data_IF_069715425835
#
_entry.id   IF_069715425835
#
_cell.length_a   1.000
_cell.length_b   1.000
_cell.length_c   1.000
_cell.angle_alpha   90.00
_cell.angle_beta   90.00
_cell.angle_gamma   90.00
#
_symmetry.space_group_name_H-M   'P 1'
#
loop_
_entity.id
_entity.type
_entity.pdbx_description
1 polymer ?
#
# COMPACT_ATOMS: atom_id res chain seq x y z
N UNK A 1 -33.20 27.56 9.91
CA UNK A 1 -31.20 27.89 10.65
C UNK A 1 -30.70 26.84 9.75
N UNK A 2 -29.88 27.88 8.98
CA UNK A 2 -29.14 26.89 8.41
C UNK A 2 -27.90 26.47 8.90
N UNK A 3 -27.54 25.22 9.14
CA UNK A 3 -26.00 24.88 10.03
C UNK A 3 -25.03 23.94 8.99
N UNK A 4 -24.09 25.05 9.14
CA UNK A 4 -23.26 24.64 8.22
C UNK A 4 -22.66 23.01 8.92
N UNK A 5 -22.15 22.13 8.23
CA UNK A 5 -21.48 20.63 8.43
C UNK A 5 -19.90 21.13 8.30
N UNK A 6 -19.34 20.71 8.87
CA UNK A 6 -17.99 20.97 8.50
C UNK A 6 -16.85 19.29 8.54
N UNK A 7 -16.66 18.72 7.55
CA UNK A 7 -15.60 17.40 7.38
C UNK A 7 -14.17 17.52 7.23
N UNK A 8 -13.73 16.60 7.59
CA UNK A 8 -12.37 16.02 7.32
C UNK A 8 -11.60 14.87 6.61
N UNK A 9 -10.75 14.65 5.54
CA UNK A 9 -10.63 13.50 5.45
C UNK A 9 -9.82 12.77 5.52
N UNK A 10 -10.06 11.60 6.47
CA UNK A 10 -9.11 10.58 7.17
C UNK A 10 -9.70 9.36 6.32
N UNK A 11 -7.95 8.48 6.53
CA UNK A 11 -8.34 6.74 5.70
C UNK A 11 -9.34 6.86 4.50
N UNK A 12 -9.20 7.74 3.65
CA UNK A 12 -10.02 7.98 2.18
C UNK A 12 -11.46 8.09 2.35
N UNK A 13 -11.50 8.43 3.58
CA UNK A 13 -13.33 8.69 3.83
C UNK A 13 -13.38 10.11 4.58
N UNK A 14 -14.87 10.88 4.64
CA UNK A 14 -14.63 12.43 4.78
C UNK A 14 -15.30 11.95 6.34
N UNK A 15 -14.96 12.29 7.41
CA UNK A 15 -15.54 12.44 8.48
C UNK A 15 -15.85 13.99 8.70
N UNK A 16 -17.47 14.14 9.82
CA UNK A 16 -17.79 14.96 10.15
C UNK A 16 -17.01 15.06 11.10
N UNK A 17 -16.69 16.43 11.68
CA UNK A 17 -17.05 17.19 12.91
C UNK A 17 -18.31 17.44 13.96
N UNK A 18 -17.84 17.37 15.03
CA UNK A 18 -19.18 17.10 16.06
C UNK A 18 -19.86 18.60 15.83
N UNK A 19 -20.78 18.95 16.59
CA UNK A 19 -21.83 20.32 15.95
C UNK A 19 -21.48 21.51 16.24
N UNK A 20 -20.41 21.40 17.80
CA UNK A 20 -19.74 22.59 18.58
C UNK A 20 -18.44 22.63 17.85
N UNK A 21 -17.64 21.77 17.34
CA UNK A 21 -16.75 21.81 16.50
C UNK A 21 -17.19 22.34 14.96
N UNK A 22 -17.82 21.99 14.22
CA UNK A 22 -18.51 22.95 13.23
C UNK A 22 -18.79 24.39 12.83
N UNK A 23 -19.37 24.10 14.37
CA UNK A 23 -19.90 25.81 14.72
C UNK A 23 -18.71 26.66 15.09
N UNK A 24 -17.82 26.15 15.32
CA UNK A 24 -16.24 27.01 15.90
C UNK A 24 -15.94 27.23 14.46
N UNK A 25 -15.97 26.49 13.43
CA UNK A 25 -14.79 26.60 12.25
C UNK A 25 -15.58 27.54 11.33
N UNK A 26 -17.41 27.12 11.52
CA UNK A 26 -18.22 28.32 11.06
C UNK A 26 -18.15 29.96 10.99
N UNK A 27 -18.20 29.84 12.22
CA UNK A 27 -17.76 31.32 13.40
C UNK A 27 -16.27 31.55 12.78
N UNK A 28 -15.39 31.00 13.15
CA UNK A 28 -14.15 31.49 12.35
C UNK A 28 -14.43 31.92 10.74
N UNK A 29 -14.91 31.45 10.38
CA UNK A 29 -15.13 31.77 8.77
C UNK A 29 -15.79 32.58 8.35
N UNK A 30 -17.04 32.92 8.88
CA UNK A 30 -18.23 34.37 9.43
C UNK A 30 -16.99 35.22 9.43
N UNK A 31 -16.62 35.29 11.00
CA UNK A 31 -15.85 36.33 11.23
C UNK A 31 -14.62 36.88 10.27
N UNK A 32 -13.74 35.77 9.03
CA UNK A 32 -12.82 35.62 8.31
C UNK A 32 -11.84 35.66 9.23
N UNK A 33 -11.86 34.91 10.05
CA UNK A 33 -10.27 34.22 10.44
C UNK A 33 -9.89 33.10 9.80
N UNK A 34 -8.18 33.59 9.14
CA UNK A 34 -7.57 32.81 8.35
C UNK A 34 -7.25 31.06 8.91
N UNK A 35 -7.36 30.97 10.20
CA UNK A 35 -6.51 29.82 11.06
C UNK A 35 -7.16 30.00 12.42
N UNK A 36 -8.24 28.72 12.72
CA UNK A 36 -8.70 28.59 13.88
C UNK A 36 -8.36 27.28 14.66
N UNK A 37 -7.80 27.66 15.82
CA UNK A 37 -7.14 26.80 17.22
C UNK A 37 -8.63 25.78 17.32
N UNK A 38 -8.78 24.53 17.14
CA UNK A 38 -9.93 23.81 17.58
C UNK A 38 -9.93 23.24 19.19
N UNK A 39 -10.90 24.44 19.57
CA UNK A 39 -10.39 24.20 21.00
C UNK A 39 -12.37 23.69 21.71
N UNK A 40 -12.86 23.70 20.79
CA UNK A 40 -14.29 23.03 20.96
C UNK A 40 -14.52 21.17 20.82
N UNK A 41 -16.03 20.57 21.47
CA UNK A 41 -16.10 19.71 21.28
C UNK A 41 -15.11 18.74 21.34
N UNK A 42 -15.31 17.52 20.76
CA UNK A 42 -14.09 16.42 21.01
C UNK A 42 -12.60 16.48 20.93
N UNK A 43 -12.15 17.71 20.39
CA UNK A 43 -11.29 18.32 20.06
C UNK A 43 -10.75 19.35 21.45
N UNK A 44 -11.73 19.52 22.40
CA UNK A 44 -11.24 20.58 23.47
C UNK A 44 -10.59 19.70 24.60
N UNK A 45 -9.33 19.63 25.58
CA UNK A 45 -8.81 19.07 25.87
C UNK A 45 -8.86 19.86 27.36
N UNK A 46 -9.08 19.93 28.24
CA UNK A 46 -9.16 20.96 29.70
C UNK A 46 -8.29 20.41 30.30
N UNK A 47 -7.69 19.01 30.31
CA UNK A 47 -6.32 18.64 30.86
C UNK A 47 -4.79 19.38 30.15
N UNK A 48 -5.12 19.94 29.09
CA UNK A 48 -3.43 20.34 28.38
C UNK A 48 -4.06 21.68 27.69
N UNK A 49 -2.97 22.52 28.44
CA UNK A 49 -2.96 24.07 28.49
C UNK A 49 -1.97 24.16 26.57
N UNK A 50 -2.87 23.63 25.71
CA UNK A 50 -2.34 23.74 24.11
C UNK A 50 -3.23 22.91 23.45
N UNK A 51 -3.55 23.29 21.71
CA UNK A 51 -4.19 22.65 21.05
C UNK A 51 -3.45 22.21 19.98
N UNK A 52 -3.73 20.88 19.78
CA UNK A 52 -3.24 20.36 18.94
C UNK A 52 -3.76 20.27 17.28
N UNK A 53 -5.00 20.79 17.10
CA UNK A 53 -5.48 20.75 15.53
C UNK A 53 -5.79 22.30 15.20
N UNK A 54 -5.88 22.78 14.32
CA UNK A 54 -6.29 24.42 13.57
C UNK A 54 -6.88 23.70 11.79
N UNK A 55 -7.73 24.77 12.24
CA UNK A 55 -8.41 24.38 10.56
C UNK A 55 -8.22 26.01 10.10
N UNK A 56 -7.72 26.03 8.69
CA UNK A 56 -7.52 26.65 7.58
C UNK A 56 -8.83 27.23 6.69
N UNK A 57 -10.12 27.98 7.15
CA UNK A 57 -11.32 27.48 6.79
C UNK A 57 -11.71 27.97 5.25
N UNK A 58 -10.52 28.78 4.61
CA UNK A 58 -10.84 29.78 3.17
C UNK A 58 -10.04 28.49 2.39
N UNK A 59 -8.75 28.01 2.59
CA UNK A 59 -8.26 27.29 1.82
C UNK A 59 -8.51 25.13 2.32
N UNK A 60 -9.29 25.14 3.09
CA UNK A 60 -9.76 24.19 3.17
C UNK A 60 -9.04 22.61 3.61
N UNK A 61 -8.17 23.36 4.78
CA UNK A 61 -7.28 21.97 5.01
C UNK A 61 -7.70 22.54 6.71
N UNK A 62 -7.14 21.14 7.71
CA UNK A 62 -7.00 21.03 9.10
C UNK A 62 -5.57 20.71 9.21
N UNK A 63 -4.63 21.64 9.93
CA UNK A 63 -3.29 21.06 10.13
C UNK A 63 -3.11 20.10 11.39
N UNK A 64 -2.41 19.60 11.78
CA UNK A 64 -2.02 19.10 13.39
C UNK A 64 -0.47 20.03 13.62
N UNK A 65 -0.91 20.67 14.84
CA UNK A 65 0.00 21.41 15.12
C UNK A 65 1.57 20.89 16.14
N UNK A 66 1.33 19.84 16.15
CA UNK A 66 2.73 19.09 16.93
C UNK A 66 2.99 18.30 15.44
N UNK A 67 2.72 17.31 14.57
CA UNK A 67 3.13 17.24 13.81
C UNK A 67 3.31 17.47 11.76
N UNK A 68 2.58 19.10 11.88
CA UNK A 68 2.83 19.41 10.81
C UNK A 68 1.81 18.97 9.60
N UNK A 69 1.18 17.88 10.04
CA UNK A 69 0.52 16.87 8.83
C UNK A 69 -0.83 18.14 8.58
N UNK A 70 -1.08 18.48 7.12
CA UNK A 70 -2.12 18.70 6.79
C UNK A 70 -3.40 17.75 5.86
N UNK A 71 -4.18 17.63 6.30
CA UNK A 71 -5.87 17.03 5.59
C UNK A 71 -6.63 18.10 5.52
N UNK A 72 -7.14 17.43 3.75
CA UNK A 72 -8.24 18.31 3.42
C UNK A 72 -9.60 18.40 4.27
N UNK A 73 -9.91 19.84 3.90
CA UNK A 73 -11.49 20.15 4.69
C UNK A 73 -12.39 19.97 3.77
N UNK A 74 -14.05 20.16 3.89
CA UNK A 74 -14.99 20.57 3.25
C UNK A 74 -16.49 20.98 4.01
N UNK A 75 -17.22 22.11 3.45
CA UNK A 75 -18.08 22.21 4.05
C UNK A 75 -19.42 22.28 3.29
N UNK A 76 -20.25 21.85 3.85
CA UNK A 76 -21.24 20.99 3.79
C UNK A 76 -22.98 22.17 4.45
N UNK A 77 -23.24 22.56 3.15
CA UNK A 77 -24.68 23.13 3.86
C UNK A 77 -26.06 22.19 4.04
N UNK A 78 -26.32 22.02 5.09
CA UNK A 78 -27.46 21.53 5.77
C UNK A 78 -29.05 22.33 5.20
N UNK A 79 -29.49 21.72 4.13
CA UNK A 79 -31.09 22.33 3.99
C UNK A 79 -31.72 21.13 4.88
N UNK A 80 -33.36 21.84 4.92
CA UNK A 80 -33.97 21.40 6.71
C UNK A 80 -34.48 20.08 6.34
N UNK A 81 -34.54 19.78 5.16
CA UNK A 81 -35.49 18.17 4.63
C UNK A 81 -34.38 16.98 4.97
N UNK A 82 -33.43 16.97 5.96
CA UNK A 82 -32.33 16.09 6.38
C UNK A 82 -32.52 16.10 8.03
N UNK A 83 -33.10 16.58 8.61
CA UNK A 83 -33.06 16.47 10.26
C UNK A 83 -33.74 15.15 10.85
N UNK A 84 -32.86 14.00 10.35
CA UNK A 84 -33.19 12.76 10.99
C UNK A 84 -32.47 11.59 10.68
N UNK A 85 -31.25 12.10 11.25
CA UNK A 85 -29.81 11.13 11.40
C UNK A 85 -28.88 11.71 12.52
N UNK A 86 -29.35 12.16 13.62
CA UNK A 86 -27.90 11.98 14.57
C UNK A 86 -27.48 10.51 14.48
N UNK A 87 -26.01 10.43 14.53
CA UNK A 87 -24.75 9.42 14.48
C UNK A 87 -25.66 8.15 14.55
N UNK A 88 -26.07 8.08 13.17
CA UNK A 88 -26.14 6.11 13.31
C UNK A 88 -24.57 5.73 13.65
N UNK A 89 -24.32 5.26 14.86
CA UNK A 89 -23.47 4.51 15.01
C UNK A 89 -22.67 3.77 14.01
N UNK A 90 -21.43 3.84 13.79
CA UNK A 90 -21.02 3.38 12.84
C UNK A 90 -20.72 1.83 12.77
N UNK A 91 -21.21 0.89 13.83
CA UNK A 91 -21.61 -0.27 14.16
C UNK A 91 -23.09 -0.74 13.54
N UNK A 92 -23.19 0.49 12.21
CA UNK A 92 -24.80 -0.10 11.64
C UNK A 92 -24.75 0.92 9.74
N UNK A 93 -23.59 0.72 9.17
CA UNK A 93 -24.10 1.06 8.06
C UNK A 93 -24.74 -0.12 7.36
N UNK A 94 -25.89 -0.15 6.91
CA UNK A 94 -26.55 -1.14 6.22
C UNK A 94 -25.08 -1.61 4.90
N UNK A 95 -25.06 -3.21 5.85
CA UNK A 95 -24.08 -4.35 4.77
C UNK A 95 -24.40 -4.92 3.69
N UNK A 96 -23.68 -4.08 2.67
CA UNK A 96 -23.51 -5.04 1.32
C UNK A 96 -24.14 -6.24 2.32
N UNK A 97 -25.65 -6.58 1.84
CA UNK A 97 -26.23 -7.80 2.40
C UNK A 97 -25.52 -9.02 2.56
N UNK A 98 -24.13 -9.52 1.73
CA UNK A 98 -23.70 -10.29 1.95
C UNK A 98 -22.20 -9.73 2.21
N UNK A 99 -22.23 -9.84 3.93
CA UNK A 99 -20.79 -9.86 4.77
C UNK A 99 -19.51 -10.84 3.68
N UNK A 100 -18.85 -10.52 3.24
CA UNK A 100 -17.83 -11.38 2.48
C UNK A 100 -17.63 -12.40 3.65
N UNK A 101 -17.12 -12.18 4.85
CA UNK A 101 -17.14 -13.61 5.55
C UNK A 101 -17.96 -14.35 5.94
N UNK A 102 -19.13 -13.80 6.14
CA UNK A 102 -20.12 -14.54 6.28
C UNK A 102 -20.40 -15.65 5.45
N UNK A 103 -20.36 -15.37 3.94
CA UNK A 103 -20.18 -16.69 3.45
C UNK A 103 -19.47 -17.45 3.75
N UNK A 104 -17.81 -17.16 4.51
CA UNK A 104 -16.93 -18.31 5.03
C UNK A 104 -17.40 -19.07 6.40
N UNK A 105 -18.04 -18.48 6.73
CA UNK A 105 -18.39 -18.85 8.31
C UNK A 105 -19.64 -19.94 8.26
N UNK A 106 -19.85 -20.82 6.90
CA UNK A 106 -21.24 -21.93 7.20
C UNK A 106 -20.22 -23.03 8.17
N UNK A 107 -20.93 -23.27 9.43
CA UNK A 107 -20.17 -24.26 10.45
C UNK A 107 -20.24 -25.09 9.53
N UNK A 108 -18.96 -26.62 9.60
CA UNK A 108 -19.08 -27.40 9.45
C UNK A 108 -19.06 -28.80 10.66
N UNK A 109 -20.43 -29.55 9.93
CA UNK A 109 -20.83 -30.17 11.64
C UNK A 109 -19.61 -31.57 11.74
N UNK A 110 -19.19 -31.26 13.02
CA UNK A 110 -18.23 -31.89 14.04
C UNK A 110 -17.74 -33.53 13.41
N UNK A 111 -18.74 -33.96 12.85
CA UNK A 111 -18.72 -35.71 12.38
C UNK A 111 -18.07 -36.30 11.91
N UNK A 112 -16.70 -35.12 10.81
CA UNK A 112 -15.88 -35.63 10.22
C UNK A 112 -14.25 -35.07 10.48
N UNK A 113 -14.30 -34.79 12.00
CA UNK A 113 -12.90 -34.15 12.62
C UNK A 113 -12.45 -35.08 12.87
N UNK A 114 -10.83 -35.37 13.10
CA UNK A 114 -10.32 -36.39 13.76
C UNK A 114 -10.59 -35.91 15.22
N UNK A 115 -10.36 -36.97 15.70
CA UNK A 115 -10.69 -36.32 17.82
C UNK A 115 -9.46 -35.87 18.25
N UNK A 116 -8.13 -35.97 17.36
CA UNK A 116 -7.65 -34.71 17.95
C UNK A 116 -7.40 -33.68 17.38
N UNK A 117 -8.41 -33.17 16.21
CA UNK A 117 -8.23 -32.01 15.47
C UNK A 117 -8.42 -30.85 16.52
N UNK A 118 -8.00 -29.56 16.33
CA UNK A 118 -7.23 -28.18 17.81
C UNK A 118 -7.41 -27.38 16.63
N UNK A 119 -8.06 -26.09 17.40
CA UNK A 119 -8.18 -25.19 16.72
C UNK A 119 -7.03 -24.47 16.73
N UNK A 120 -6.17 -23.57 15.53
CA UNK A 120 -4.84 -23.72 15.51
C UNK A 120 -4.42 -22.15 15.90
N UNK A 121 -5.48 -21.39 16.72
CA UNK A 121 -5.63 -19.77 16.98
C UNK A 121 -5.30 -20.24 18.84
N UNK A 122 -7.11 -20.80 19.44
CA UNK A 122 -6.52 -20.87 21.17
C UNK A 122 -5.83 -22.40 21.48
N UNK A 123 -5.73 -23.31 20.11
CA UNK A 123 -5.19 -24.61 20.68
C UNK A 123 -6.14 -25.66 21.46
N UNK A 124 -7.36 -25.25 21.78
CA UNK A 124 -8.34 -26.34 21.87
C UNK A 124 -8.87 -26.90 21.14
N UNK A 125 -9.43 -27.99 21.81
CA UNK A 125 -10.75 -29.26 21.01
C UNK A 125 -11.71 -28.40 20.52
N UNK A 126 -12.86 -29.28 19.75
CA UNK A 126 -13.86 -29.03 19.22
C UNK A 126 -15.02 -29.49 19.90
N UNK A 127 -14.69 -29.89 21.28
CA UNK A 127 -15.48 -31.39 21.86
C UNK A 127 -16.55 -30.65 22.21
N UNK A 128 -16.63 -29.56 22.39
CA UNK A 128 -17.88 -28.63 23.06
C UNK A 128 -19.12 -28.59 22.30
N UNK A 129 -20.30 -29.07 22.53
CA UNK A 129 -21.40 -29.07 21.63
C UNK A 129 -22.08 -28.26 20.86
N UNK A 130 -21.71 -26.37 21.51
CA UNK A 130 -21.48 -25.56 20.62
C UNK A 130 -20.72 -24.80 19.79
N UNK A 131 -19.33 -25.30 19.83
CA UNK A 131 -18.12 -24.75 19.28
C UNK A 131 -18.12 -25.66 18.01
N UNK A 132 -18.81 -24.89 17.08
CA UNK A 132 -18.68 -25.12 15.29
C UNK A 132 -17.33 -24.83 14.98
N UNK A 133 -16.76 -26.22 14.41
CA UNK A 133 -15.28 -26.07 13.73
C UNK A 133 -16.24 -25.40 12.23
N UNK A 134 -15.02 -24.27 11.83
CA UNK A 134 -15.06 -23.92 11.19
C UNK A 134 -14.04 -23.93 10.18
N UNK A 135 -13.92 -24.39 8.54
CA UNK A 135 -12.91 -24.95 7.97
C UNK A 135 -12.86 -23.99 6.75
N UNK A 136 -11.73 -23.22 6.49
CA UNK A 136 -11.42 -21.92 5.90
C UNK A 136 -11.52 -22.89 4.04
N UNK A 137 -12.40 -22.19 3.12
CA UNK A 137 -12.85 -23.35 2.05
C UNK A 137 -11.11 -22.96 1.10
N UNK A 138 -10.33 -21.79 1.00
CA UNK A 138 -8.98 -22.01 0.03
C UNK A 138 -8.00 -22.66 0.72
N UNK A 139 -8.08 -23.26 1.88
CA UNK A 139 -6.58 -24.09 2.75
C UNK A 139 -6.94 -25.64 2.67
N UNK A 140 -5.90 -26.19 2.63
CA UNK A 140 -5.77 -27.70 2.64
C UNK A 140 -6.04 -28.00 3.84
N UNK A 141 -6.89 -27.50 5.15
CA UNK A 141 -7.41 -28.76 6.38
C UNK A 141 -7.05 -27.71 7.09
N UNK A 142 -7.53 -26.25 7.54
CA UNK A 142 -6.74 -25.44 8.49
C UNK A 142 -8.43 -25.60 9.30
N UNK A 143 -8.15 -25.62 10.43
CA UNK A 143 -9.78 -25.66 11.32
C UNK A 143 -9.82 -24.71 12.51
N UNK A 144 -10.70 -24.23 12.96
CA UNK A 144 -10.92 -23.32 13.66
C UNK A 144 -11.82 -23.04 14.63
N UNK A 145 -12.22 -22.34 15.81
CA UNK A 145 -13.75 -21.77 16.10
C UNK A 145 -14.49 -20.59 15.65
N UNK A 146 -15.02 -20.51 15.61
CA UNK A 146 -15.76 -19.60 14.47
C UNK A 146 -15.52 -18.51 14.71
N UNK A 147 -15.70 -18.20 16.16
CA UNK A 147 -15.33 -16.64 16.72
C UNK A 147 -13.47 -16.63 16.81
N UNK A 148 -12.73 -17.37 16.79
CA UNK A 148 -11.57 -17.81 16.34
C UNK A 148 -11.67 -16.74 15.14
N UNK A 149 -11.81 -17.23 14.16
CA UNK A 149 -11.03 -16.69 12.80
C UNK A 149 -12.14 -15.78 12.39
N UNK A 150 -13.04 -15.51 12.58
CA UNK A 150 -13.96 -14.41 12.85
C UNK A 150 -12.84 -13.21 12.75
N UNK A 151 -13.08 -13.19 14.54
CA UNK A 151 -11.96 -12.04 15.02
C UNK A 151 -10.84 -11.67 13.88
N UNK A 152 -10.36 -13.01 13.60
CA UNK A 152 -8.44 -12.65 13.06
C UNK A 152 -8.48 -12.76 11.88
N UNK A 153 -9.66 -12.90 10.93
CA UNK A 153 -10.15 -12.74 9.42
C UNK A 153 -10.33 -11.28 9.40
N UNK A 154 -11.00 -10.61 10.62
CA UNK A 154 -11.42 -9.25 10.41
C UNK A 154 -10.20 -8.14 10.30
N UNK A 155 -9.32 -9.02 11.12
CA UNK A 155 -7.99 -7.86 11.53
C UNK A 155 -6.64 -8.44 10.10
N UNK A 156 -6.39 -9.35 9.71
CA UNK A 156 -4.99 -9.91 9.22
C UNK A 156 -5.59 -10.11 7.90
N UNK A 157 -6.93 -10.63 7.49
CA UNK A 157 -7.52 -11.27 6.25
C UNK A 157 -6.45 -12.40 5.31
N UNK A 158 -6.02 -13.20 6.51
CA UNK A 158 -5.10 -14.18 5.94
C UNK A 158 -5.25 -15.28 6.86
N UNK A 159 -5.65 -16.63 6.35
CA UNK A 159 -5.52 -17.74 7.42
C UNK A 159 -4.02 -17.82 8.41
N UNK A 160 -4.29 -17.94 9.58
CA UNK A 160 -3.53 -18.00 10.51
C UNK A 160 -2.02 -18.70 10.07
N UNK A 161 -2.56 -19.85 9.99
CA UNK A 161 -1.81 -21.09 9.45
C UNK A 161 -0.68 -20.36 8.05
N UNK A 162 -1.59 -21.01 7.37
CA UNK A 162 -0.74 -20.87 6.02
C UNK A 162 -0.67 -19.60 4.96
N UNK A 163 -1.17 -18.26 5.60
CA UNK A 163 -1.18 -17.16 5.29
C UNK A 163 -1.99 -16.80 3.68
N UNK A 164 -3.07 -17.96 3.20
CA UNK A 164 -3.65 -17.76 2.44
C UNK A 164 -5.05 -16.80 2.63
N UNK A 165 -5.09 -15.47 1.16
CA UNK A 165 -6.00 -14.56 1.84
C UNK A 165 -7.24 -14.63 1.28
N UNK A 166 -7.91 -14.20 2.49
CA UNK A 166 -9.74 -13.96 2.25
C UNK A 166 -10.01 -12.78 1.96
N UNK A 167 -10.92 -12.48 1.49
CA UNK A 167 -11.18 -10.67 0.84
C UNK A 167 -9.98 -9.86 0.37
N UNK A 168 -9.86 -8.77 0.63
CA UNK A 168 -8.42 -8.22 0.03
C UNK A 168 -7.30 -7.74 1.35
N UNK A 169 -6.63 -8.03 1.17
CA UNK A 169 -5.64 -7.90 2.20
C UNK A 169 -5.13 -6.55 2.13
N UNK A 170 -5.20 -5.98 3.88
CA UNK A 170 -4.38 -4.73 3.89
C UNK A 170 -3.35 -4.80 4.91
N UNK A 171 -2.30 -3.67 4.33
CA UNK A 171 -1.01 -3.92 5.39
C UNK A 171 -1.44 -2.15 6.38
N UNK A 172 0.05 -2.25 6.77
CA UNK A 172 -0.16 -1.24 8.25
C UNK A 172 0.61 0.02 8.00
N UNK A 173 0.56 -0.36 6.64
CA UNK A 173 1.77 1.55 6.17
C UNK A 173 1.08 2.57 6.86
N UNK A 174 1.82 3.28 6.98
CA UNK A 174 1.44 4.93 7.93
C UNK A 174 0.81 5.47 6.93
N UNK A 175 0.03 6.54 7.46
CA UNK A 175 -0.22 8.02 6.84
C UNK A 175 0.87 8.74 6.02
N UNK A 176 0.85 9.25 4.62
CA UNK A 176 1.79 10.09 3.60
C UNK A 176 1.16 10.20 2.19
N UNK A 177 2.28 10.52 1.97
CA UNK A 177 2.07 11.28 0.16
C UNK A 177 3.20 9.69 -0.26
N UNK A 178 2.10 10.16 -1.76
CA UNK A 178 2.37 9.21 -2.45
C UNK A 178 2.37 10.03 -3.99
N UNK A 179 3.68 9.95 -4.54
CA UNK A 179 3.80 10.96 -5.92
C UNK A 179 4.30 9.68 -7.32
N UNK A 180 3.48 10.24 -8.42
CA UNK A 180 4.42 9.35 -9.71
C UNK A 180 4.75 10.70 -10.52
N UNK A 181 5.85 11.10 -10.69
CA UNK A 181 6.67 11.87 -11.92
C UNK A 181 7.11 11.14 -13.38
N UNK A 182 6.76 11.40 -14.64
CA UNK A 182 7.55 10.73 -15.90
C UNK A 182 8.41 12.32 -15.81
N UNK A 183 9.83 11.20 -16.23
CA UNK A 183 10.82 11.35 -16.69
C UNK A 183 11.20 11.35 -17.93
N UNK A 184 11.80 12.34 -18.64
CA UNK A 184 12.00 12.28 -20.00
C UNK A 184 13.22 11.24 -20.48
N UNK A 185 14.44 11.74 -19.13
CA UNK A 185 15.49 10.39 -19.29
C UNK A 185 15.34 8.87 -19.35
N UNK A 186 15.74 7.82 -20.13
CA UNK A 186 15.79 6.76 -19.89
C UNK A 186 17.02 6.02 -19.12
N UNK A 187 16.39 4.90 -18.09
CA UNK A 187 16.84 4.02 -17.33
C UNK A 187 18.19 3.61 -17.67
N UNK A 188 19.34 3.29 -17.26
CA UNK A 188 20.40 2.52 -17.91
C UNK A 188 20.21 0.86 -17.97
N UNK A 189 20.46 0.53 -19.35
CA UNK A 189 20.32 -0.54 -20.08
C UNK A 189 19.19 -1.21 -20.54
N UNK A 190 17.97 0.06 -20.30
CA UNK A 190 17.07 -0.36 -20.79
C UNK A 190 16.60 0.82 -22.32
N UNK A 191 16.93 -0.05 -22.78
CA UNK A 191 16.30 0.11 -24.84
C UNK A 191 15.50 -0.42 -25.31
N UNK A 192 14.28 0.39 -25.72
CA UNK A 192 13.28 -0.58 -25.95
C UNK A 192 12.98 -1.23 -27.27
N UNK A 193 14.24 -1.47 -27.87
CA UNK A 193 14.21 -2.47 -28.90
C UNK A 193 14.54 -3.86 -28.70
N UNK A 194 14.82 -4.32 -27.24
CA UNK A 194 14.59 -5.91 -27.17
C UNK A 194 13.80 -6.63 -26.53
N UNK A 195 12.97 -5.92 -25.53
CA UNK A 195 11.98 -6.51 -24.13
C UNK A 195 10.47 -6.91 -25.13
N UNK A 196 10.23 -7.11 -26.50
CA UNK A 196 9.04 -7.91 -26.85
C UNK A 196 9.15 -9.10 -26.38
N UNK A 197 9.20 -9.40 -24.80
CA UNK A 197 8.79 -10.58 -24.05
C UNK A 197 7.89 -10.64 -23.55
N UNK A 198 6.44 -11.48 -23.64
CA UNK A 198 5.40 -11.82 -23.18
C UNK A 198 5.70 -12.04 -21.62
N UNK A 199 4.55 -11.51 -20.71
CA UNK A 199 4.74 -12.25 -19.42
C UNK A 199 4.18 -13.20 -19.52
N UNK A 200 4.91 -14.48 -18.76
CA UNK A 200 3.91 -15.89 -18.77
C UNK A 200 3.16 -16.00 -17.73
N UNK A 201 1.99 -16.79 -18.74
CA UNK A 201 0.80 -16.87 -18.14
C UNK A 201 0.89 -17.87 -16.37
N UNK A 202 0.06 -17.88 -15.54
CA UNK A 202 0.27 -17.98 -14.10
C UNK A 202 0.18 -19.49 -13.66
N UNK A 203 0.73 -20.28 -14.52
CA UNK A 203 0.45 -21.38 -14.55
C UNK A 203 1.81 -22.35 -14.36
N UNK A 204 3.30 -21.61 -13.98
CA UNK A 204 4.34 -22.48 -14.03
C UNK A 204 4.92 -21.57 -12.78
N UNK A 205 4.72 -22.76 -11.43
CA UNK A 205 5.68 -23.51 -10.68
C UNK A 205 5.88 -22.53 -9.15
N UNK A 206 5.03 -22.79 -8.06
CA UNK A 206 5.67 -22.60 -7.05
C UNK A 206 6.68 -23.01 -6.69
N UNK A 207 7.43 -22.62 -5.47
CA UNK A 207 8.39 -23.35 -4.62
C UNK A 207 10.04 -22.23 -4.79
N UNK A 208 9.77 -21.21 -4.08
CA UNK A 208 11.23 -20.69 -3.69
C UNK A 208 11.06 -19.73 -3.00
N UNK A 209 10.54 -19.49 -1.50
CA UNK A 209 10.97 -18.21 -0.38
C UNK A 209 10.59 -19.35 0.90
N UNK A 210 11.66 -20.05 1.27
CA UNK A 210 12.21 -20.08 2.80
C UNK A 210 12.88 -19.82 2.64
N UNK A 211 13.70 -18.53 2.75
CA UNK A 211 15.05 -18.08 2.89
C UNK A 211 15.59 -17.27 2.63
N UNK A 212 14.79 -15.80 3.06
CA UNK A 212 15.51 -14.52 2.70
C UNK A 212 14.31 -13.61 3.26
N UNK A 213 14.82 -13.57 4.91
CA UNK A 213 14.99 -12.28 5.65
C UNK A 213 15.90 -11.80 6.21
N UNK A 214 16.76 -11.31 5.45
CA UNK A 214 17.98 -10.69 5.96
C UNK A 214 18.24 -9.71 4.61
N UNK A 215 18.37 -8.58 4.70
CA UNK A 215 19.14 -7.22 4.61
C UNK A 215 18.78 -6.87 3.28
N UNK A 216 18.21 -5.45 3.01
CA UNK A 216 18.88 -4.49 3.17
C UNK A 216 18.43 -3.13 2.75
N UNK A 217 18.48 -2.29 4.15
CA UNK A 217 18.18 -0.70 3.05
C UNK A 217 19.40 -0.12 4.10
N UNK A 218 20.33 0.36 2.87
CA UNK A 218 20.95 1.67 3.29
C UNK A 218 21.16 2.58 2.55
N UNK A 219 20.88 3.72 2.88
CA UNK A 219 20.99 5.40 2.84
C UNK A 219 22.58 5.78 2.34
N UNK A 220 22.53 5.62 1.45
CA UNK A 220 24.23 6.68 1.22
C UNK A 220 23.88 7.98 0.02
N UNK A 221 23.87 8.81 0.50
CA UNK A 221 24.29 10.17 0.20
C UNK A 221 25.39 10.64 1.03
N UNK A 222 26.46 10.65 0.00
CA UNK A 222 27.53 11.72 0.08
C UNK A 222 28.75 11.34 -1.04
N UNK A 223 28.65 12.63 -1.54
CA UNK A 223 30.52 12.91 -2.74
C UNK A 223 31.14 12.64 -1.73
N UNK A 224 32.53 12.36 -2.49
CA UNK A 224 33.59 12.93 -3.48
C UNK A 224 34.57 12.40 -4.25
N UNK A 225 34.62 12.97 -5.65
CA UNK A 225 36.08 12.60 -6.32
C UNK A 225 37.06 11.96 -6.52
N UNK A 226 37.47 11.28 -7.67
CA UNK A 226 39.02 10.88 -7.70
C UNK A 226 38.91 10.08 -8.68
N UNK A 227 39.39 10.57 -10.30
CA UNK A 227 40.49 10.44 -11.43
C UNK A 227 40.85 8.86 -11.65
N UNK A 228 40.69 8.40 -12.72
CA UNK A 228 42.02 8.15 -14.03
C UNK A 228 42.12 6.47 -14.48
N UNK A 229 42.24 5.94 -15.48
CA UNK A 229 43.09 5.05 -15.90
C UNK A 229 41.90 3.77 -16.45
N UNK A 230 41.83 4.10 -17.79
CA UNK A 230 43.08 3.42 -18.75
C UNK A 230 43.01 2.18 -19.46
N UNK A 231 42.76 1.94 -20.92
CA UNK A 231 43.20 0.64 -21.39
C UNK A 231 42.26 -0.65 -21.64
N UNK A 232 42.16 -1.42 -22.54
CA UNK A 232 42.38 -1.13 -23.82
C UNK A 232 42.30 -3.04 -24.36
N UNK A 233 41.43 -2.58 -25.53
CA UNK A 233 41.50 -4.07 -26.57
C UNK A 233 41.07 -5.06 -26.29
N UNK A 234 40.31 -6.30 -27.19
CA UNK A 234 40.09 -6.16 -28.75
C UNK A 234 40.49 -7.80 -28.87
N UNK A 235 39.66 -8.78 -29.65
CA UNK A 235 40.00 -10.12 -30.26
C UNK A 235 38.76 -10.74 -30.93
N UNK A 236 38.30 -10.64 -31.90
CA UNK A 236 38.57 -11.69 -32.92
C UNK A 236 37.54 -13.14 -32.77
N UNK A 237 36.58 -13.12 -33.40
CA UNK A 237 36.41 -14.86 -33.89
C UNK A 237 35.09 -15.01 -34.54
N UNK A 238 35.64 -15.19 -35.85
CA UNK A 238 34.93 -15.50 -37.19
C UNK A 238 34.13 -16.82 -37.60
N UNK A 239 33.13 -16.39 -38.00
CA UNK A 239 32.16 -17.09 -39.15
C UNK A 239 31.48 -18.74 -39.39
N UNK A 240 30.51 -18.65 -39.89
CA UNK A 240 30.29 -18.97 -41.11
C UNK A 240 28.77 -18.88 -42.06
N UNK A 241 28.70 -18.19 -43.09
CA UNK A 241 27.33 -17.76 -43.50
C UNK A 241 26.60 -19.59 -44.30
N UNK A 242 25.37 -18.78 -44.08
CA UNK A 242 24.42 -19.43 -45.53
C UNK A 242 23.09 -18.44 -46.01
N UNK A 243 23.26 -18.42 -47.09
CA UNK A 243 22.16 -17.64 -47.67
C UNK A 243 20.82 -17.51 -47.59
N UNK A 244 19.57 -17.23 -48.30
CA UNK A 244 18.97 -16.58 -49.03
C UNK A 244 17.96 -16.89 -49.14
N UNK A 245 17.22 -15.36 -49.62
CA UNK A 245 15.75 -14.96 -50.32
C UNK A 245 15.30 -13.98 -49.23
N UNK A 246 15.38 -13.15 -49.80
CA UNK A 246 14.98 -11.09 -49.80
C UNK A 246 13.71 -11.20 -51.14
N UNK A 247 12.17 -10.76 -50.21
CA UNK A 247 11.05 -10.47 -51.01
C UNK A 247 11.01 -8.84 -50.61
N UNK A 248 10.84 -8.05 -51.77
CA UNK A 248 10.58 -7.06 -51.31
C UNK A 248 8.86 -6.26 -50.68
N UNK A 249 8.42 -6.27 -49.72
CA UNK A 249 6.98 -5.63 -49.14
C UNK A 249 7.20 -4.32 -49.41
N UNK A 250 6.53 -3.34 -49.87
CA UNK A 250 6.40 -2.42 -49.77
C UNK A 250 5.76 -1.89 -48.50
N UNK A 251 5.85 -0.48 -47.77
CA UNK A 251 5.58 -0.30 -47.01
C UNK A 251 4.21 0.42 -46.64
N UNK A 252 3.50 -0.08 -46.40
CA UNK A 252 2.45 0.47 -45.48
C UNK A 252 2.35 1.15 -44.40
N UNK A 253 1.87 2.37 -44.74
CA UNK A 253 2.00 3.74 -43.63
C UNK A 253 1.44 3.06 -42.36
N UNK A 254 2.36 2.46 -41.79
CA UNK A 254 2.02 2.01 -39.95
C UNK A 254 2.47 3.78 -39.43
N UNK A 255 0.58 4.15 -38.51
CA UNK A 255 1.20 5.11 -37.48
C UNK A 255 2.51 5.36 -36.73
N UNK A 256 3.44 6.09 -36.77
CA UNK A 256 4.50 5.87 -35.86
C UNK A 256 3.68 6.16 -34.41
N UNK A 257 3.33 4.81 -33.77
CA UNK A 257 3.34 4.39 -32.60
C UNK A 257 4.62 5.20 -31.75
N UNK A 258 4.10 6.60 -31.14
CA UNK A 258 5.36 7.39 -30.40
C UNK A 258 5.30 6.68 -29.11
N UNK A 259 6.12 5.72 -28.86
CA UNK A 259 6.38 5.23 -27.60
C UNK A 259 7.12 6.03 -26.66
N UNK A 260 6.82 7.09 -26.26
CA UNK A 260 7.31 7.30 -25.02
C UNK A 260 8.11 6.36 -24.19
N UNK A 261 9.24 6.93 -24.64
CA UNK A 261 10.13 5.79 -23.68
C UNK A 261 10.85 6.56 -22.72
N UNK A 262 10.64 7.06 -21.42
CA UNK A 262 10.55 7.94 -20.26
C UNK A 262 11.01 6.63 -19.29
N UNK A 263 11.28 7.32 -18.05
CA UNK A 263 11.13 6.51 -16.59
C UNK A 263 10.04 7.07 -15.75
N UNK A 264 9.30 6.15 -15.07
CA UNK A 264 8.14 6.52 -14.10
C UNK A 264 8.92 6.56 -12.84
N UNK A 265 9.36 7.94 -11.80
CA UNK A 265 9.79 7.79 -10.95
C UNK A 265 8.49 7.71 -9.83
N UNK A 266 8.61 7.32 -9.04
CA UNK A 266 7.86 6.83 -7.60
C UNK A 266 8.75 7.94 -6.55
N UNK A 267 7.77 8.10 -5.65
CA UNK A 267 7.97 8.72 -4.29
C UNK A 267 7.18 8.75 -3.43
N UNK A 268 7.65 8.26 -2.32
CA UNK A 268 6.70 8.51 -0.79
C UNK A 268 7.76 8.83 -0.12
N UNK A 269 6.73 9.95 0.73
CA UNK A 269 6.83 10.38 1.94
C UNK A 269 5.86 10.44 3.19
N UNK A 270 6.10 9.53 3.70
CA UNK A 270 5.72 9.14 5.43
C UNK A 270 6.76 10.06 6.41
N UNK A 271 5.78 10.98 6.91
CA UNK A 271 6.21 11.85 8.14
C UNK A 271 6.43 10.97 9.54
N UNK A 272 6.88 11.27 10.68
CA UNK A 272 6.92 10.54 11.91
C UNK A 272 5.55 10.66 12.47
N UNK A 273 5.50 9.75 13.21
CA UNK A 273 4.17 9.62 13.87
C UNK A 273 3.92 8.73 15.05
N UNK A 274 2.81 8.11 15.94
CA UNK A 274 2.27 7.08 16.61
C UNK A 274 2.03 6.21 16.11
N UNK A 275 2.60 5.21 16.55
CA UNK A 275 1.99 3.81 15.87
C UNK A 275 0.58 3.38 16.52
N UNK A 276 -0.08 3.21 15.03
CA UNK A 276 -1.31 2.56 14.97
C UNK A 276 -1.85 0.80 16.35
N UNK A 277 -2.69 1.25 16.48
CA UNK A 277 -3.05 -0.88 17.01
C UNK A 277 -2.30 -1.98 15.91
N UNK A 278 -2.52 -1.51 14.75
CA UNK A 278 -1.95 -2.59 13.54
C UNK A 278 0.21 -2.72 13.49
N UNK A 279 0.64 -1.93 14.35
CA UNK A 279 1.75 -1.97 14.78
C UNK A 279 2.40 -2.55 15.47
N UNK A 280 3.99 -2.99 15.35
CA UNK A 280 4.43 -3.54 16.66
C UNK A 280 4.59 -2.92 18.17
N UNK A 281 4.46 -1.82 18.14
CA UNK A 281 4.63 -1.46 19.39
C UNK A 281 3.50 0.02 19.38
N UNK A 282 2.16 -0.29 19.38
CA UNK A 282 1.17 0.74 19.46
C UNK A 282 1.48 1.65 20.34
N UNK A 283 0.97 3.09 20.35
CA UNK A 283 1.29 4.07 21.22
C UNK A 283 2.63 4.81 21.37
N UNK A 284 4.10 3.84 20.49
CA UNK A 284 5.37 4.21 20.44
C UNK A 284 5.29 5.11 18.84
N UNK A 285 5.82 6.07 19.52
CA UNK A 285 6.67 7.33 18.27
C UNK A 285 7.90 6.30 17.45
N UNK A 286 7.04 6.39 15.56
CA UNK A 286 8.40 5.67 14.98
C UNK A 286 8.76 7.35 14.05
N UNK A 287 10.08 7.19 13.44
CA UNK A 287 10.78 8.11 12.50
C UNK A 287 10.36 7.83 11.36
N UNK A 288 9.80 8.93 10.32
CA UNK A 288 9.00 9.05 9.36
C UNK A 288 10.46 8.48 8.14
N UNK A 289 9.51 8.75 7.32
CA UNK A 289 11.17 8.61 5.55
C UNK A 289 10.52 8.96 4.35
N UNK A 290 11.63 9.03 3.59
CA UNK A 290 11.39 9.67 2.12
C UNK A 290 12.30 8.46 1.20
N UNK A 291 11.46 7.99 0.23
CA UNK A 291 12.01 6.78 -0.29
C UNK A 291 11.65 6.79 -1.74
N UNK A 292 12.10 6.65 -2.42
CA UNK A 292 11.87 6.59 -4.13
C UNK A 292 12.13 5.46 -4.85
N UNK A 293 12.15 5.47 -6.22
CA UNK A 293 12.05 4.55 -7.02
C UNK A 293 11.67 4.99 -8.44
N UNK A 294 12.56 3.92 -9.49
CA UNK A 294 12.07 3.94 -10.64
C UNK A 294 12.12 2.80 -11.72
N UNK A 295 10.89 3.10 -12.41
CA UNK A 295 10.61 2.05 -13.35
C UNK A 295 10.48 2.29 -14.84
N UNK A 296 11.07 1.66 -15.67
CA UNK A 296 10.88 2.11 -17.33
C UNK A 296 9.85 2.25 -17.71
N UNK A 297 9.55 3.52 -18.26
CA UNK A 297 7.78 3.78 -19.28
C UNK A 297 8.08 2.34 -20.64
N UNK A 298 7.51 1.41 -20.05
CA UNK A 298 7.33 -0.06 -21.23
C UNK A 298 6.06 -0.41 -20.60
N UNK A 299 5.07 -0.91 -21.58
CA UNK A 299 3.44 -1.73 -21.22
C UNK A 299 3.75 -2.34 -20.22
N UNK A 300 4.66 -3.47 -20.06
CA UNK A 300 4.85 -4.31 -18.89
C UNK A 300 5.22 -3.24 -17.55
N UNK A 301 5.69 -2.56 -17.25
CA UNK A 301 5.85 -1.75 -16.53
C UNK A 301 4.75 -0.91 -15.98
N UNK A 302 3.87 -0.22 -16.64
CA UNK A 302 3.24 0.55 -16.71
C UNK A 302 1.63 -0.22 -15.98
N UNK A 303 1.57 -1.72 -15.94
CA UNK A 303 1.08 -2.64 -15.05
C UNK A 303 1.18 -2.91 -13.53
N UNK A 304 2.49 -2.64 -13.74
CA UNK A 304 3.37 -2.95 -12.95
C UNK A 304 3.19 -1.57 -12.20
N UNK A 305 2.87 -0.54 -12.49
CA UNK A 305 3.01 1.05 -12.05
C UNK A 305 1.50 1.27 -11.41
N UNK A 306 0.40 0.48 -11.86
CA UNK A 306 -0.75 0.40 -11.46
C UNK A 306 -1.06 -0.45 -10.21
N UNK A 307 -0.05 -1.78 -10.00
CA UNK A 307 0.17 -2.30 -9.00
C UNK A 307 0.74 -1.54 -7.69
N UNK A 308 1.22 -0.84 -7.85
CA UNK A 308 2.04 -0.16 -6.88
C UNK A 308 1.03 0.99 -6.35
N UNK A 309 0.32 1.22 -7.02
CA UNK A 309 -0.72 2.15 -6.82
C UNK A 309 -1.53 1.57 -5.83
N UNK A 310 -2.03 0.59 -6.44
CA UNK A 310 -3.20 -0.49 -5.66
C UNK A 310 -2.57 -0.66 -4.05
N UNK A 311 -1.43 -1.03 -3.89
CA UNK A 311 -0.27 -1.69 -2.89
C UNK A 311 -0.23 -0.26 -1.92
N UNK A 312 0.13 0.77 -2.80
CA UNK A 312 0.01 1.55 -1.40
C UNK A 312 -1.44 2.18 -0.74
N UNK A 313 -2.75 2.12 -1.60
CA UNK A 313 -3.98 2.27 -1.28
C UNK A 313 -4.41 1.50 -0.58
N UNK A 314 -4.23 0.16 -0.30
CA UNK A 314 -4.04 -0.84 0.32
C UNK A 314 -3.21 -1.04 1.53
N UNK A 315 -2.45 0.00 1.73
CA UNK A 315 -1.29 -0.04 3.06
C UNK A 315 -0.30 -1.05 2.96
N UNK A 316 -0.03 -1.62 1.75
CA UNK A 316 0.90 -2.79 1.70
C UNK A 316 2.52 -2.34 1.52
N UNK A 317 2.93 -1.17 1.13
CA UNK A 317 4.10 -1.05 0.40
C UNK A 317 5.32 -0.26 1.73
N UNK A 318 4.87 -0.33 2.92
CA UNK A 318 5.89 0.22 3.65
C UNK A 318 4.97 -0.48 5.10
N UNK A 319 5.49 -1.19 6.16
CA UNK A 319 5.40 -1.12 7.73
C UNK A 319 5.83 -0.39 8.99
N UNK A 320 5.91 -0.09 9.76
CA UNK A 320 6.70 0.10 11.37
C UNK A 320 7.24 -1.24 11.83
N UNK A 321 8.50 -0.86 11.92
CA UNK A 321 9.24 -2.35 12.54
C UNK A 321 10.48 -1.89 13.04
N UNK A 322 11.43 -3.04 12.90
CA UNK A 322 12.79 -2.79 13.14
C UNK A 322 13.55 -2.60 11.94
N UNK A 323 14.22 -1.85 11.36
CA UNK A 323 15.49 -1.52 10.36
C UNK A 323 16.76 -2.99 10.82
N UNK A 324 16.72 -3.85 10.09
CA UNK A 324 17.66 -4.87 10.01
C UNK A 324 19.00 -4.11 9.96
N UNK A 325 19.41 -3.36 9.14
CA UNK A 325 20.23 -2.86 8.64
C UNK A 325 21.32 -1.29 9.60
N UNK A 326 20.20 -0.96 10.11
CA UNK A 326 20.50 -0.11 11.43
C UNK A 326 20.42 -0.25 12.75
N UNK A 327 19.56 -1.83 12.79
CA UNK A 327 19.43 -2.30 13.73
C UNK A 327 18.24 -1.33 14.88
N UNK A 328 17.60 0.07 14.44
CA UNK A 328 16.48 0.48 15.05
C UNK A 328 15.13 0.24 14.99
N UNK A 329 14.42 0.28 15.90
CA UNK A 329 13.20 -0.17 16.48
C UNK A 329 12.33 1.02 15.93
N UNK A 330 10.69 0.74 15.63
CA UNK A 330 10.46 2.06 15.12
C UNK A 330 10.56 2.64 14.42
N UNK A 331 10.85 2.43 13.36
CA UNK A 331 11.14 3.09 11.69
C UNK A 331 10.58 2.78 11.03
N UNK A 332 9.92 2.94 9.60
CA UNK A 332 9.28 2.60 8.36
C UNK A 332 10.59 2.13 7.42
N UNK A 333 9.91 0.62 7.12
CA UNK A 333 10.32 0.00 6.20
C UNK A 333 9.71 -0.84 5.12
N UNK A 334 10.33 -1.39 4.33
CA UNK A 334 9.61 -1.84 3.44
C UNK A 334 8.71 -2.99 4.02
N UNK A 335 7.67 -3.30 3.46
CA UNK A 335 6.74 -4.31 3.76
C UNK A 335 6.64 -5.53 2.76
N UNK A 336 7.94 -6.04 1.82
CA UNK A 336 8.12 -7.13 1.28
C UNK A 336 7.94 -7.12 -0.04
N UNK A 337 7.51 -5.94 -0.83
CA UNK A 337 7.32 -5.21 -2.28
C UNK A 337 8.70 -4.34 -2.44
N UNK A 338 9.66 -5.37 -3.29
CA UNK A 338 10.81 -4.67 -3.61
C UNK A 338 10.39 -3.28 -4.47
N UNK A 339 11.70 -2.42 -4.35
CA UNK A 339 11.67 -1.64 -5.23
C UNK A 339 13.46 -1.36 -5.93
N UNK A 340 13.10 -0.49 -7.26
CA UNK A 340 14.07 -0.28 -7.57
C UNK A 340 14.68 1.39 -6.82
N UNK A 341 15.62 1.65 -6.01
CA UNK A 341 15.93 2.57 -5.55
C UNK A 341 16.93 3.51 -5.98
N UNK A 342 17.53 2.74 -7.06
CA UNK A 342 18.69 3.50 -7.70
C UNK A 342 18.79 4.03 -9.06
N UNK A 343 19.01 4.60 -9.83
CA UNK A 343 19.31 5.12 -10.79
C UNK A 343 20.52 4.12 -11.58
N UNK A 344 21.32 3.96 -11.24
CA UNK A 344 22.71 2.87 -11.51
C UNK A 344 22.97 1.80 -10.93
N UNK A 345 22.96 0.62 -11.00
CA UNK A 345 22.74 -0.39 -9.82
C UNK A 345 24.23 -0.52 -9.42
N UNK A 346 24.56 0.52 -8.44
CA UNK A 346 25.57 0.58 -7.22
C UNK A 346 25.53 -0.43 -6.16
N UNK A 347 24.56 -0.29 -5.19
CA UNK A 347 24.26 -1.09 -4.21
C UNK A 347 23.23 -2.30 -4.43
N UNK A 348 22.83 -2.74 -5.90
CA UNK A 348 22.28 -3.88 -6.08
C UNK A 348 20.61 -3.90 -6.31
N UNK A 349 20.05 -2.36 -6.45
CA UNK A 349 18.77 -1.78 -6.23
C UNK A 349 18.20 -1.33 -7.34
N UNK A 350 19.57 -0.74 -7.89
CA UNK A 350 19.62 -0.16 -9.76
C UNK A 350 19.09 -0.74 -11.08
N UNK A 351 19.44 -0.26 -11.79
CA UNK A 351 19.28 -0.32 -13.09
C UNK A 351 20.44 -0.76 -13.95
N UNK A 352 20.56 -1.64 -14.88
CA UNK A 352 19.63 -2.84 -15.69
C UNK A 352 19.14 -3.64 -14.73
N UNK A 353 18.14 -4.40 -14.15
CA UNK A 353 17.62 -5.64 -13.37
C UNK A 353 16.92 -6.34 -14.62
N UNK A 354 16.93 -7.41 -15.22
CA UNK A 354 16.06 -8.09 -16.08
C UNK A 354 15.06 -8.86 -15.53
N UNK A 355 15.59 -9.29 -14.07
CA UNK A 355 14.63 -10.20 -13.47
C UNK A 355 13.28 -9.49 -13.16
N UNK A 356 13.79 -7.91 -12.53
CA UNK A 356 12.90 -7.28 -11.76
C UNK A 356 11.31 -7.32 -12.05
N UNK A 357 10.96 -7.15 -13.54
CA UNK A 357 9.52 -7.46 -13.52
C UNK A 357 8.84 -8.68 -13.23
N UNK A 358 10.06 -9.88 -13.41
CA UNK A 358 8.99 -10.40 -13.08
C UNK A 358 8.97 -11.05 -11.10
N UNK A 359 10.29 -10.47 -10.55
CA UNK A 359 10.03 -10.52 -9.64
C UNK A 359 9.35 -9.74 -8.64
N UNK A 360 9.17 -8.66 -8.66
CA UNK A 360 8.35 -7.58 -8.20
C UNK A 360 6.77 -7.89 -8.38
N UNK A 361 6.54 -8.77 -9.88
CA UNK A 361 5.34 -8.86 -10.15
C UNK A 361 4.58 -10.53 -9.19
N UNK A 362 5.51 -11.30 -8.82
CA UNK A 362 5.08 -12.41 -8.31
C UNK A 362 4.97 -11.75 -6.58
N UNK A 363 5.61 -11.10 -6.31
CA UNK A 363 5.71 -10.13 -4.78
C UNK A 363 4.28 -9.54 -4.51
N UNK A 364 4.05 -8.76 -5.84
CA UNK A 364 2.29 -8.35 -5.67
C UNK A 364 1.18 -9.26 -5.83
N UNK A 365 1.75 -10.23 -6.33
CA UNK A 365 0.76 -11.72 -6.52
C UNK A 365 0.59 -12.08 -5.14
N UNK A 366 1.59 -12.31 -4.59
CA UNK A 366 1.72 -12.88 -2.90
C UNK A 366 1.45 -12.24 -2.23
N UNK A 367 0.50 -10.61 -2.18
CA UNK A 367 -0.22 -9.92 -1.57
C UNK A 367 -1.66 -9.39 -2.22
N UNK A 368 -2.11 -9.83 -3.01
CA UNK A 368 -3.19 -10.32 -4.10
C UNK A 368 -3.57 -9.27 -4.94
N UNK A 369 -2.37 -8.90 -4.84
CA UNK A 369 -2.54 -7.70 -6.57
C UNK A 369 -2.06 -8.26 -7.78
N UNK A 370 -3.33 -7.87 -8.90
CA UNK A 370 -3.03 -8.04 -10.12
C UNK A 370 -3.46 -6.68 -10.73
N UNK A 371 -2.78 -6.93 -11.99
CA UNK A 371 -2.60 -5.72 -12.74
C UNK A 371 -4.31 -5.36 -13.93
N UNK A 372 -5.33 -6.47 -13.40
CA UNK A 372 -6.91 -6.37 -14.33
C UNK A 372 -7.60 -6.00 -12.74
N UNK A 373 -7.18 -5.72 -11.36
CA UNK A 373 -7.99 -4.61 -10.54
C UNK A 373 -8.06 -3.25 -10.87
N UNK A 374 -9.02 -3.07 -11.25
CA UNK A 374 -9.32 -1.24 -10.88
C UNK A 374 -8.91 -0.53 -9.16
N UNK A 375 -8.11 0.11 -9.92
CA UNK A 375 -7.98 1.75 -8.74
C UNK A 375 -9.30 2.11 -7.45
#
# INVERSE_FOLDING_TARGET
MSFAVWQYHCDGFWQSYDQPTSDQIEAARQANVDTVELTEGIYRAPQFDYTIYEVMPFIMLQRNKETGTCRPVRRLQATIDGLGAGPKDCHAQAASTTDPLRELFEPFKSDALSADAQCNICISGFDDEEAAAIKLPKCQGHWYHADCIETWLREKQQCPYCKQIYGVLRGSCPDGHFEIRHLKKKLPGYNAKRTAGTVPSAAALTNALQSRSAAMDDDTTMSQTGTSGSDASDTTGSYPSSASSSVPVSPSKGSKAEYSSGTWMLSWTIPSGIQSSGHQNPGKFFSGTYRQAYLPDTPAFRDILKMFQIAWQRKLMFTVGRSLTREVDNVVIWAGIHCRTEWHNHGGFGWPCESYAQTVTDEFRHVGITPDQEL
#
